data_IF_309800197256
#
_entry.id   IF_309800197256
#
_cell.length_a   1.000
_cell.length_b   1.000
_cell.length_c   1.000
_cell.angle_alpha   90.00
_cell.angle_beta   90.00
_cell.angle_gamma   90.00
#
_symmetry.space_group_name_H-M   'P 1'
#
loop_
_entity.id
_entity.type
_entity.pdbx_description
1 polymer ?
#
# COMPACT_ATOMS: atom_id res chain seq x y z
N UNK A 1 -29.60 4.40 -42.35
CA UNK A 1 -29.25 4.29 -41.32
C UNK A 1 -28.67 2.86 -40.91
N UNK A 2 -27.52 3.11 -40.35
CA UNK A 2 -26.47 1.72 -39.65
C UNK A 2 -27.93 1.63 -38.33
N UNK A 3 -28.24 0.67 -38.29
CA UNK A 3 -28.75 -0.21 -36.67
C UNK A 3 -27.66 -0.01 -35.93
N UNK A 4 -27.44 0.35 -34.53
CA UNK A 4 -26.69 0.30 -33.93
C UNK A 4 -26.62 -1.30 -33.09
N UNK A 5 -25.17 -2.35 -33.49
CA UNK A 5 -25.34 -3.22 -33.41
C UNK A 5 -25.49 -2.84 -31.60
N UNK A 6 -26.72 -4.18 -31.18
CA UNK A 6 -26.87 -4.22 -29.68
C UNK A 6 -25.22 -4.77 -29.39
N UNK A 7 -25.08 -3.97 -27.95
CA UNK A 7 -23.91 -4.65 -27.33
C UNK A 7 -24.25 -5.34 -26.80
N UNK A 8 -23.27 -6.64 -26.72
CA UNK A 8 -23.80 -8.44 -26.52
C UNK A 8 -23.36 -8.16 -25.23
N UNK A 9 -24.37 -8.09 -24.18
CA UNK A 9 -24.36 -8.47 -22.54
C UNK A 9 -24.18 -9.48 -22.22
N UNK A 10 -23.15 -10.33 -21.26
CA UNK A 10 -22.98 -11.78 -20.99
C UNK A 10 -23.23 -11.59 -19.25
N UNK A 11 -23.93 -12.46 -18.91
CA UNK A 11 -24.33 -12.56 -17.63
C UNK A 11 -22.98 -13.17 -16.59
N UNK A 12 -22.66 -12.76 -15.56
CA UNK A 12 -21.65 -12.86 -14.60
C UNK A 12 -22.13 -12.93 -13.42
N UNK A 13 -21.95 -14.46 -12.69
CA UNK A 13 -21.83 -14.40 -11.41
C UNK A 13 -20.83 -14.27 -10.56
N UNK A 14 -21.22 -13.36 -9.72
CA UNK A 14 -20.39 -13.05 -8.10
C UNK A 14 -20.47 -13.91 -7.08
N UNK A 15 -19.65 -14.27 -6.44
CA UNK A 15 -20.13 -14.85 -5.22
C UNK A 15 -18.93 -14.14 -4.08
N UNK A 16 -17.90 -13.46 -4.21
CA UNK A 16 -16.73 -13.30 -3.28
C UNK A 16 -16.78 -11.28 -3.17
N UNK A 17 -15.55 -11.23 -3.22
CA UNK A 17 -15.29 -9.75 -3.17
C UNK A 17 -15.93 -9.15 -4.06
N UNK A 18 -16.38 -9.51 -5.26
CA UNK A 18 -17.30 -8.35 -6.24
C UNK A 18 -18.62 -8.69 -5.88
N UNK A 19 -19.35 -8.81 -4.93
CA UNK A 19 -20.86 -8.90 -4.45
C UNK A 19 -20.52 -7.26 -3.60
N UNK A 20 -19.37 -6.83 -3.77
CA UNK A 20 -19.47 -5.60 -2.26
C UNK A 20 -19.16 -4.35 -3.51
N UNK A 21 -20.66 -3.78 -3.89
CA UNK A 21 -20.75 -2.45 -5.27
C UNK A 21 -19.50 -2.03 -5.39
N UNK A 22 -19.24 -0.93 -4.57
CA UNK A 22 -18.33 0.08 -4.78
C UNK A 22 -16.94 -0.94 -5.45
N UNK A 23 -16.46 -2.23 -5.14
CA UNK A 23 -15.30 -2.62 -5.82
C UNK A 23 -16.03 -3.31 -7.01
N UNK A 24 -16.76 -3.65 -7.31
CA UNK A 24 -17.22 -4.33 -9.08
C UNK A 24 -17.02 -2.60 -9.48
N UNK A 25 -17.94 -1.56 -9.06
CA UNK A 25 -18.18 -0.46 -9.65
C UNK A 25 -16.33 0.31 -10.10
N UNK A 26 -15.68 0.40 -9.00
CA UNK A 26 -13.88 0.38 -9.36
C UNK A 26 -13.47 -0.48 -10.26
N UNK A 27 -13.40 -2.03 -10.34
CA UNK A 27 -13.19 -2.95 -11.65
C UNK A 27 -13.96 -2.48 -12.96
N UNK A 28 -15.21 -2.23 -12.98
CA UNK A 28 -15.80 -2.65 -14.27
C UNK A 28 -16.28 -0.73 -14.75
N UNK A 29 -16.15 -0.15 -14.36
CA UNK A 29 -16.54 1.51 -14.50
C UNK A 29 -17.71 2.29 -13.96
N UNK A 30 -18.69 1.47 -13.51
CA UNK A 30 -20.04 1.74 -13.33
C UNK A 30 -20.66 1.07 -12.54
N UNK A 31 -21.84 0.83 -11.64
CA UNK A 31 -22.67 0.39 -11.15
C UNK A 31 -23.67 -0.19 -11.69
N UNK A 32 -23.88 -1.39 -11.87
CA UNK A 32 -24.98 -2.67 -13.14
C UNK A 32 -25.73 -3.01 -11.85
N UNK A 33 -26.80 -3.43 -12.87
CA UNK A 33 -27.98 -4.10 -12.16
C UNK A 33 -27.48 -5.51 -11.26
N UNK A 34 -27.69 -5.54 -10.03
CA UNK A 34 -27.38 -7.32 -9.57
C UNK A 34 -28.84 -7.69 -9.15
N UNK A 35 -28.49 -9.13 -9.65
CA UNK A 35 -29.87 -9.71 -9.35
C UNK A 35 -29.31 -10.74 -7.85
N UNK A 36 -30.13 -11.53 -7.10
CA UNK A 36 -29.59 -12.02 -6.51
C UNK A 36 -29.74 -13.37 -7.03
N UNK A 37 -28.84 -14.44 -6.79
CA UNK A 37 -28.81 -15.47 -7.26
C UNK A 37 -27.68 -16.63 -6.32
N UNK A 38 -27.86 -18.26 -6.44
CA UNK A 38 -27.87 -18.98 -5.79
C UNK A 38 -27.01 -19.91 -6.66
N UNK A 39 -25.65 -20.55 -6.26
CA UNK A 39 -25.12 -21.85 -6.78
C UNK A 39 -25.29 -23.01 -5.45
N UNK A 40 -25.77 -23.92 -6.58
CA UNK A 40 -25.64 -24.94 -5.79
C UNK A 40 -24.33 -26.12 -5.61
N UNK A 41 -23.76 -26.38 -4.75
CA UNK A 41 -23.09 -27.55 -4.65
C UNK A 41 -21.96 -26.63 -4.48
N UNK A 42 -21.79 -25.43 -4.08
CA UNK A 42 -20.49 -24.49 -3.55
C UNK A 42 -20.26 -24.31 -2.11
N UNK A 43 -19.50 -24.05 -1.97
CA UNK A 43 -19.11 -23.07 -0.26
C UNK A 43 -17.94 -22.49 -0.81
N UNK A 44 -17.89 -20.59 -0.37
CA UNK A 44 -16.92 -19.79 -0.31
C UNK A 44 -15.93 -20.25 1.10
N UNK A 45 -14.85 -20.52 1.01
CA UNK A 45 -13.58 -20.30 1.87
C UNK A 45 -12.38 -19.22 1.81
N UNK A 46 -12.31 -19.10 2.70
CA UNK A 46 -11.09 -18.16 2.47
C UNK A 46 -9.80 -18.51 1.32
N UNK A 47 -9.02 -17.90 0.87
CA UNK A 47 -7.47 -18.05 0.14
C UNK A 47 -6.48 -18.18 1.00
N UNK A 48 -5.84 -19.05 1.00
CA UNK A 48 -4.61 -18.95 2.01
C UNK A 48 -2.94 -19.65 1.00
N UNK A 49 -2.45 -18.92 1.68
CA UNK A 49 -0.70 -19.56 1.54
C UNK A 49 -0.21 -19.14 2.87
N UNK A 50 0.34 -20.92 2.87
CA UNK A 50 1.10 -20.74 4.22
C UNK A 50 0.51 -20.73 5.64
N UNK A 51 -0.59 -20.68 5.53
CA UNK A 51 -1.37 -20.26 6.96
C UNK A 51 -1.97 -19.19 6.68
N UNK A 52 -1.46 -18.34 5.95
CA UNK A 52 -2.07 -16.84 5.92
C UNK A 52 -3.25 -16.49 5.04
N UNK A 53 -4.58 -16.36 5.55
CA UNK A 53 -5.42 -15.44 4.79
C UNK A 53 -4.68 -14.16 3.73
N UNK A 54 -5.60 -14.47 2.36
CA UNK A 54 -4.89 -13.81 1.66
C UNK A 54 -6.25 -12.50 1.44
N UNK A 55 -7.46 -12.59 2.03
CA UNK A 55 -8.39 -11.59 2.15
C UNK A 55 -9.38 -11.39 1.09
N UNK A 56 -9.17 -12.73 0.04
CA UNK A 56 -10.30 -12.74 -0.92
C UNK A 56 -11.19 -14.37 -0.79
N UNK A 57 -11.83 -14.68 -1.18
CA UNK A 57 -12.56 -16.26 -1.69
C UNK A 57 -12.59 -16.83 -2.65
N UNK A 58 -12.31 -18.31 -2.08
CA UNK A 58 -12.77 -19.15 -3.42
C UNK A 58 -13.76 -20.08 -3.15
N UNK A 59 -14.21 -20.42 -4.32
CA UNK A 59 -15.33 -21.37 -4.76
C UNK A 59 -14.79 -22.76 -4.04
N UNK A 60 -15.12 -23.95 -3.14
CA UNK A 60 -14.85 -25.22 -3.05
C UNK A 60 -15.73 -25.96 -3.33
N UNK A 61 -15.84 -27.27 -4.03
CA UNK A 61 -17.12 -28.25 -4.09
C UNK A 61 -17.77 -28.84 -2.76
N UNK A 62 -18.94 -28.60 -2.35
CA UNK A 62 -19.17 -28.41 -1.01
C UNK A 62 -20.73 -29.55 -0.77
N UNK A 63 -21.16 -30.76 -1.55
CA UNK A 63 -22.07 -31.50 -2.01
C UNK A 63 -23.00 -31.23 -0.94
N UNK A 64 -24.37 -30.14 -1.08
CA UNK A 64 -25.87 -30.02 -0.44
C UNK A 64 -25.09 -28.89 0.24
N UNK A 65 -24.27 -27.76 0.07
CA UNK A 65 -24.17 -26.54 0.08
C UNK A 65 -24.48 -25.59 -0.50
N UNK A 66 -25.29 -24.50 -0.41
CA UNK A 66 -25.41 -23.19 -1.66
C UNK A 66 -24.97 -21.87 -1.35
N UNK A 67 -24.46 -21.28 -1.90
CA UNK A 67 -23.65 -19.88 -1.98
C UNK A 67 -25.03 -19.34 -2.40
N UNK A 68 -24.78 -18.06 -2.01
CA UNK A 68 -25.28 -17.12 -2.02
C UNK A 68 -24.63 -15.93 -2.99
N UNK A 69 -25.18 -15.08 -3.87
CA UNK A 69 -24.74 -14.34 -4.85
C UNK A 69 -25.67 -13.32 -5.79
N UNK A 70 -24.63 -12.63 -6.51
CA UNK A 70 -24.98 -11.75 -7.87
C UNK A 70 -25.39 -12.04 -9.25
N UNK A 71 -25.86 -11.41 -9.58
CA UNK A 71 -25.55 -12.01 -11.34
C UNK A 71 -25.75 -10.52 -11.94
N UNK A 72 -25.05 -10.14 -12.66
CA UNK A 72 -24.87 -9.20 -13.43
C UNK A 72 -24.36 -9.43 -15.35
N UNK A 73 -25.33 -8.14 -16.24
CA UNK A 73 -24.98 -8.45 -17.51
C UNK A 73 -23.56 -7.69 -17.38
N UNK A 74 -22.56 -7.95 -18.29
CA UNK A 74 -21.49 -7.46 -18.75
C UNK A 74 -21.24 -6.83 -19.84
N UNK A 75 -21.21 -6.23 -20.32
CA UNK A 75 -20.21 -6.00 -21.86
C UNK A 75 -18.69 -6.85 -21.82
N UNK A 76 -18.42 -6.50 -23.03
CA UNK A 76 -17.40 -7.62 -23.67
C UNK A 76 -16.00 -6.65 -22.97
N UNK A 77 -16.15 -5.43 -23.17
CA UNK A 77 -14.83 -4.90 -22.42
C UNK A 77 -14.94 -4.84 -21.01
N UNK A 78 -15.74 -4.68 -19.98
CA UNK A 78 -16.65 -4.84 -18.43
C UNK A 78 -15.51 -6.51 -18.05
N UNK A 79 -16.22 -7.68 -18.76
CA UNK A 79 -16.00 -8.65 -18.58
C UNK A 79 -14.44 -8.89 -19.10
N UNK A 80 -13.77 -8.61 -19.41
CA UNK A 80 -12.17 -8.25 -20.25
C UNK A 80 -11.54 -7.51 -18.48
N UNK A 81 -11.77 -6.66 -18.32
CA UNK A 81 -11.73 -5.80 -16.96
C UNK A 81 -11.64 -7.07 -15.69
N UNK A 82 -12.64 -7.92 -15.86
CA UNK A 82 -13.32 -9.03 -14.91
C UNK A 82 -12.03 -9.63 -14.96
N UNK A 83 -11.86 -9.77 -16.17
CA UNK A 83 -10.75 -11.40 -16.55
C UNK A 83 -9.69 -10.91 -16.02
N UNK A 84 -9.42 -9.46 -16.27
CA UNK A 84 -7.33 -8.94 -15.60
C UNK A 84 -7.62 -8.84 -13.79
N UNK A 85 -8.90 -8.79 -13.35
CA UNK A 85 -8.70 -8.58 -11.64
C UNK A 85 -8.90 -9.68 -11.43
N UNK A 86 -9.19 -11.01 -12.19
CA UNK A 86 -9.23 -12.37 -11.28
C UNK A 86 -8.64 -13.35 -11.74
N UNK A 87 -7.40 -12.72 -11.26
CA UNK A 87 -5.74 -13.25 -12.15
C UNK A 87 -6.07 -14.56 -10.49
N UNK A 88 -5.96 -16.21 -11.49
CA UNK A 88 -5.32 -16.97 -10.74
C UNK A 88 -7.25 -17.65 -11.14
N UNK A 89 -7.70 -17.39 -11.05
CA UNK A 89 -9.15 -18.41 -11.51
C UNK A 89 -9.54 -18.69 -12.66
N UNK A 90 -10.06 -19.70 -13.42
CA UNK A 90 -10.54 -19.95 -14.67
C UNK A 90 -11.95 -19.74 -14.26
N UNK A 91 -12.06 -19.54 -15.35
CA UNK A 91 -13.63 -19.23 -15.76
C UNK A 91 -14.48 -20.14 -16.63
N UNK A 92 -15.44 -20.60 -16.15
CA UNK A 92 -16.82 -21.64 -16.62
C UNK A 92 -18.09 -21.10 -16.25
N UNK A 93 -18.72 -21.98 -16.80
CA UNK A 93 -20.27 -21.83 -16.90
C UNK A 93 -21.23 -22.51 -15.66
N UNK A 94 -21.83 -22.12 -15.50
CA UNK A 94 -22.71 -22.72 -14.33
C UNK A 94 -24.60 -22.87 -14.73
N UNK A 95 -25.09 -23.29 -14.41
CA UNK A 95 -26.47 -22.56 -14.13
C UNK A 95 -27.02 -22.36 -12.42
N UNK A 96 -27.40 -21.20 -12.36
CA UNK A 96 -27.80 -20.71 -11.57
C UNK A 96 -29.06 -20.45 -10.89
N UNK A 97 -29.68 -20.99 -9.45
CA UNK A 97 -31.18 -20.04 -9.37
C UNK A 97 -31.74 -18.77 -9.59
N UNK A 98 -32.21 -18.27 -9.92
CA UNK A 98 -32.48 -16.54 -9.83
C UNK A 98 -33.95 -16.67 -9.51
N UNK A 99 -34.42 -15.14 -8.99
CA UNK A 99 -36.06 -15.38 -8.78
C UNK A 99 -36.98 -15.26 -10.18
N UNK A 100 -36.27 -15.08 -11.17
CA UNK A 100 -37.05 -15.38 -11.99
C UNK A 100 -37.04 -17.29 -13.16
N UNK A 101 -36.18 -18.09 -11.86
CA UNK A 101 -36.35 -19.53 -12.69
C UNK A 101 -34.55 -19.49 -12.88
N UNK A 102 -34.01 -20.62 -13.41
CA UNK A 102 -32.78 -21.10 -13.52
C UNK A 102 -32.52 -20.23 -14.77
N UNK A 103 -30.87 -19.52 -14.57
CA UNK A 103 -29.88 -18.78 -15.89
C UNK A 103 -28.59 -19.14 -15.66
N UNK A 104 -28.12 -19.92 -16.37
CA UNK A 104 -26.75 -19.79 -16.94
C UNK A 104 -26.19 -18.34 -16.88
N UNK A 105 -24.93 -18.60 -16.21
CA UNK A 105 -24.18 -17.05 -16.10
C UNK A 105 -22.39 -17.77 -16.24
N UNK A 106 -21.61 -16.96 -16.42
CA UNK A 106 -20.11 -17.37 -16.61
C UNK A 106 -19.44 -17.00 -15.15
N UNK A 107 -18.99 -17.64 -14.14
CA UNK A 107 -18.03 -17.15 -13.02
C UNK A 107 -16.42 -17.89 -12.86
N UNK A 108 -16.08 -17.57 -11.71
CA UNK A 108 -14.85 -17.92 -11.60
C UNK A 108 -14.07 -18.90 -10.59
N UNK A 109 -13.59 -19.71 -10.94
CA UNK A 109 -13.21 -20.86 -9.95
C UNK A 109 -11.74 -20.57 -10.09
N UNK A 110 -11.18 -21.53 -8.55
CA UNK A 110 -10.20 -20.76 -8.57
C UNK A 110 -9.41 -22.05 -9.28
N UNK A 111 -8.17 -21.58 -10.09
CA UNK A 111 -6.85 -22.39 -10.38
C UNK A 111 -6.74 -23.54 -9.93
N UNK A 112 -6.50 -24.69 -10.19
CA UNK A 112 -6.30 -25.72 -9.02
C UNK A 112 -4.88 -25.75 -8.38
N UNK A 113 -4.73 -25.76 -7.09
CA UNK A 113 -3.35 -26.33 -6.32
C UNK A 113 -2.87 -24.45 -5.90
N UNK A 114 -3.34 -23.32 -6.69
CA UNK A 114 -2.95 -22.00 -6.65
C UNK A 114 -2.94 -21.44 -5.29
N UNK A 115 -3.36 -22.10 -4.49
CA UNK A 115 -4.01 -21.92 -2.70
C UNK A 115 -4.21 -22.86 -2.09
N UNK A 116 -4.37 -22.80 -0.55
CA UNK A 116 -4.76 -23.03 0.52
C UNK A 116 -6.12 -23.11 0.95
N UNK A 117 -7.02 -23.77 0.86
CA UNK A 117 -8.50 -23.82 1.85
C UNK A 117 -8.55 -22.94 2.98
N UNK A 118 -8.22 -22.17 3.24
CA UNK A 118 -9.09 -21.80 5.11
C UNK A 118 -10.37 -21.85 5.23
N UNK A 119 -10.70 -21.13 6.52
CA UNK A 119 -12.25 -20.72 6.95
C UNK A 119 -13.35 -20.56 6.20
N UNK A 120 -14.70 -21.13 6.77
CA UNK A 120 -15.62 -20.07 5.61
C UNK A 120 -15.83 -18.54 5.64
N UNK A 121 -15.84 -18.27 4.60
CA UNK A 121 -15.57 -16.52 4.22
C UNK A 121 -17.28 -15.93 3.68
N UNK A 122 -17.69 -14.83 4.52
CA UNK A 122 -18.39 -14.01 4.40
C UNK A 122 -17.67 -12.62 3.66
N UNK A 123 -19.05 -12.24 3.00
CA UNK A 123 -18.65 -10.65 2.51
C UNK A 123 -19.29 -9.77 4.03
N UNK A 124 -19.76 -10.24 4.65
CA UNK A 124 -20.35 -9.52 5.78
C UNK A 124 -18.70 -9.17 6.92
N UNK A 125 -17.95 -10.28 6.62
CA UNK A 125 -16.77 -10.51 7.88
C UNK A 125 -15.85 -9.62 7.08
N UNK A 126 -15.80 -9.93 5.62
CA UNK A 126 -14.58 -9.49 5.02
C UNK A 126 -14.27 -8.12 4.50
N UNK A 127 -15.57 -7.66 4.27
CA UNK A 127 -16.08 -5.99 4.51
C UNK A 127 -15.62 -4.86 4.97
N UNK A 128 -15.66 -4.52 6.49
CA UNK A 128 -15.09 -4.06 7.72
C UNK A 128 -13.82 -3.83 7.30
N UNK A 129 -13.31 -4.74 7.08
CA UNK A 129 -11.51 -5.31 7.24
C UNK A 129 -10.61 -4.48 6.10
N UNK A 130 -11.21 -5.02 4.55
CA UNK A 130 -10.89 -5.19 3.43
C UNK A 130 -11.69 -4.28 2.18
N UNK A 131 -12.69 -4.40 2.52
CA UNK A 131 -13.72 -3.34 1.02
C UNK A 131 -12.91 -2.06 0.53
N UNK A 132 -12.70 -1.43 1.95
CA UNK A 132 -11.74 -0.13 1.43
C UNK A 132 -10.57 0.08 0.60
N UNK A 133 -9.86 -1.05 0.99
CA UNK A 133 -8.29 -1.18 0.80
C UNK A 133 -8.66 -1.88 -0.59
N UNK A 134 -8.91 -2.77 -0.77
CA UNK A 134 -9.39 -3.24 -2.05
C UNK A 134 -9.87 -2.73 -3.05
N UNK A 135 -10.85 -1.68 -3.00
CA UNK A 135 -11.98 -1.13 -3.47
C UNK A 135 -10.61 0.21 -4.05
N UNK A 136 -10.18 1.00 -3.28
CA UNK A 136 -8.98 1.28 -4.00
C UNK A 136 -7.79 0.99 -4.61
N UNK A 137 -7.29 -0.13 -4.54
CA UNK A 137 -6.88 -1.36 -5.21
C UNK A 137 -7.30 -1.56 -6.23
N UNK A 138 -8.34 -1.59 -6.55
CA UNK A 138 -9.13 -1.76 -7.56
C UNK A 138 -8.66 -0.63 -8.88
N UNK A 139 -8.84 0.26 -8.15
CA UNK A 139 -9.05 1.42 -9.45
C UNK A 139 -7.75 2.09 -9.68
N UNK A 140 -6.76 1.44 -8.80
CA UNK A 140 -5.25 1.71 -9.01
C UNK A 140 -4.76 0.34 -10.24
N UNK A 141 -5.46 -0.83 -9.85
CA UNK A 141 -5.05 -1.54 -10.73
C UNK A 141 -5.60 -1.88 -11.89
N UNK A 142 -6.70 -1.40 -12.38
CA UNK A 142 -7.68 -1.22 -13.33
C UNK A 142 -6.70 -0.04 -14.04
N UNK A 143 -6.48 1.25 -13.90
CA UNK A 143 -5.38 2.23 -14.15
C UNK A 143 -4.45 1.97 -15.04
N UNK A 144 -4.23 1.00 -14.14
CA UNK A 144 -2.31 0.01 -14.35
C UNK A 144 -2.33 -0.50 -15.22
N UNK A 145 -3.12 -1.57 -15.15
CA UNK A 145 -3.58 -2.44 -16.21
C UNK A 145 -3.59 -1.58 -17.65
N UNK A 146 -4.37 -1.06 -18.13
CA UNK A 146 -4.89 -0.55 -18.89
C UNK A 146 -3.15 0.39 -19.77
N UNK A 147 -2.18 0.90 -18.27
CA UNK A 147 -1.46 1.39 -19.49
C UNK A 147 -0.06 0.92 -19.28
N UNK A 148 0.32 -0.36 -18.99
CA UNK A 148 1.33 -1.42 -18.72
C UNK A 148 0.61 -2.70 -19.01
N UNK A 149 -0.56 -3.15 -19.23
CA UNK A 149 -1.22 -4.71 -19.34
C UNK A 149 -1.19 -5.15 -18.04
N UNK A 150 -2.11 -5.82 -18.09
CA UNK A 150 -2.63 -6.95 -17.36
C UNK A 150 -1.50 -7.98 -15.63
N UNK A 151 -0.74 -8.60 -16.59
CA UNK A 151 0.18 -9.36 -16.28
C UNK A 151 1.51 -8.72 -15.42
N UNK A 152 1.77 -7.16 -15.99
CA UNK A 152 2.44 -6.36 -15.27
C UNK A 152 2.27 -5.61 -14.45
N UNK A 153 0.89 -5.53 -14.39
CA UNK A 153 -0.18 -4.57 -13.25
C UNK A 153 -0.15 -5.73 -12.00
N UNK A 154 -0.26 -7.14 -12.18
CA UNK A 154 -0.62 -8.32 -11.27
C UNK A 154 0.92 -8.98 -10.88
N UNK A 155 1.76 -8.66 -11.57
CA UNK A 155 3.27 -9.00 -11.11
C UNK A 155 3.61 -8.14 -9.80
N UNK A 156 2.82 -6.51 -9.52
CA UNK A 156 3.21 -5.66 -8.83
C UNK A 156 1.77 -5.07 -7.75
N UNK A 157 1.08 -5.81 -7.57
CA UNK A 157 -0.33 -5.91 -6.87
C UNK A 157 -0.02 -5.65 -5.42
N UNK A 158 0.68 -6.16 -4.89
CA UNK A 158 1.36 -5.84 -3.66
C UNK A 158 1.57 -4.43 -3.60
N UNK A 159 2.73 -3.65 -4.67
CA UNK A 159 2.68 -2.26 -4.29
C UNK A 159 1.85 -1.33 -4.57
N UNK A 160 0.65 -1.86 -5.32
CA UNK A 160 -0.76 -1.32 -5.99
C UNK A 160 -1.14 -1.12 -4.30
N UNK A 161 -1.72 -2.37 -3.60
CA UNK A 161 -2.02 -1.98 -2.12
C UNK A 161 -1.47 -1.34 -1.30
N UNK A 162 0.14 -1.02 -1.22
CA UNK A 162 0.72 -0.24 -0.56
C UNK A 162 0.66 0.77 -0.81
N UNK A 163 0.26 1.70 -2.40
CA UNK A 163 -0.40 2.69 -2.23
C UNK A 163 -1.66 3.08 -2.00
N UNK A 164 -2.41 1.99 -2.32
CA UNK A 164 -4.02 1.83 -1.92
C UNK A 164 -3.67 2.59 -0.20
N UNK A 165 -3.33 1.84 0.70
CA UNK A 165 -2.99 2.03 1.79
C UNK A 165 -2.76 3.39 2.10
N UNK A 166 -1.87 3.93 1.63
CA UNK A 166 -1.51 5.13 1.66
C UNK A 166 -2.35 6.62 1.46
N UNK A 167 -2.70 6.32 0.03
CA UNK A 167 -4.17 6.87 0.05
C UNK A 167 -4.89 7.25 1.34
N UNK A 168 -5.10 5.86 1.59
CA UNK A 168 -6.64 5.81 2.74
C UNK A 168 -5.81 6.60 3.69
N UNK A 169 -4.85 6.40 4.01
CA UNK A 169 -4.29 6.71 5.55
C UNK A 169 -4.14 8.39 5.16
N UNK A 170 -3.71 8.81 3.86
CA UNK A 170 -3.61 10.35 3.84
C UNK A 170 -5.37 11.36 3.61
N UNK A 171 -5.96 10.34 3.24
CA UNK A 171 -7.26 10.53 3.24
C UNK A 171 -8.09 10.74 4.80
N UNK A 172 -7.91 9.77 5.68
CA UNK A 172 -8.24 9.72 6.87
C UNK A 172 -7.78 10.71 7.61
N UNK A 173 -6.15 10.79 7.87
CA UNK A 173 -5.34 12.02 9.00
C UNK A 173 -5.08 13.13 8.18
N UNK A 174 -6.07 13.85 8.15
CA UNK A 174 -5.88 15.57 7.62
C UNK A 174 -4.55 16.30 8.69
N UNK A 175 -3.74 16.87 7.93
CA UNK A 175 -2.76 17.40 8.41
C UNK A 175 -3.42 18.55 9.43
N UNK A 176 -2.84 19.55 10.17
CA UNK A 176 -3.26 20.59 10.74
C UNK A 176 -2.84 21.62 9.73
N UNK A 177 -3.84 22.67 9.87
CA UNK A 177 -4.33 23.72 8.78
C UNK A 177 -4.11 25.06 9.88
N UNK A 178 -3.43 25.70 10.32
CA UNK A 178 -3.13 27.01 10.82
C UNK A 178 -2.43 28.05 9.84
N UNK A 179 -1.92 28.03 8.79
CA UNK A 179 -1.32 28.51 8.31
C UNK A 179 -1.50 28.64 6.18
N UNK A 180 -1.90 26.97 6.25
CA UNK A 180 -2.47 26.87 5.01
C UNK A 180 -3.92 27.58 4.47
N UNK A 181 -3.80 27.76 3.43
CA UNK A 181 -5.22 28.23 2.47
C UNK A 181 -6.31 27.06 2.70
N UNK A 182 -7.07 27.30 3.35
CA UNK A 182 -8.29 26.20 2.73
C UNK A 182 -8.58 25.54 1.52
N UNK A 183 -9.08 24.40 1.58
CA UNK A 183 -9.26 23.92 0.21
C UNK A 183 -10.91 24.07 0.08
N UNK A 184 -11.07 24.39 -1.35
CA UNK A 184 -12.80 24.35 -1.40
C UNK A 184 -12.78 23.69 -3.04
N UNK A 185 -14.31 22.81 -2.74
CA UNK A 185 -14.51 22.16 -4.38
C UNK A 185 -14.42 23.31 -5.36
N UNK A 186 -13.37 22.62 -6.64
CA UNK A 186 -13.05 23.39 -7.89
C UNK A 186 -11.84 24.05 -7.55
N UNK A 187 -11.20 23.85 -6.44
CA UNK A 187 -9.32 24.49 -6.59
C UNK A 187 -8.80 23.79 -7.03
N UNK A 188 -8.63 22.81 -7.75
CA UNK A 188 -7.78 21.48 -7.78
C UNK A 188 -8.60 20.66 -9.34
N UNK A 189 -8.18 21.09 -10.24
CA UNK A 189 -8.91 20.05 -11.34
C UNK A 189 -7.83 19.50 -12.07
N UNK A 190 -8.23 18.09 -12.18
CA UNK A 190 -7.34 17.37 -12.78
C UNK A 190 -7.81 16.72 -14.52
N UNK A 191 -7.57 17.37 -14.88
CA UNK A 191 -8.06 16.70 -16.35
C UNK A 191 -7.47 15.10 -17.20
N UNK A 192 -6.80 15.01 -17.03
CA UNK A 192 -5.86 13.60 -16.83
C UNK A 192 -4.81 13.04 -16.25
N UNK A 193 -5.03 11.97 -15.73
CA UNK A 193 -3.83 11.12 -14.95
C UNK A 193 -3.69 9.99 -15.46
N UNK A 194 -2.46 9.45 -15.32
CA UNK A 194 -2.07 8.11 -16.09
C UNK A 194 -0.33 7.95 -15.39
N UNK A 195 -0.61 6.56 -15.81
CA UNK A 195 0.81 5.66 -15.02
C UNK A 195 2.24 5.59 -16.73
N UNK A 196 2.91 6.41 -16.47
CA UNK A 196 4.19 6.52 -17.58
C UNK A 196 5.19 5.77 -17.31
N UNK A 197 5.11 5.32 -16.38
CA UNK A 197 5.89 4.09 -15.85
C UNK A 197 5.24 2.94 -14.86
N UNK A 198 5.59 1.82 -14.42
CA UNK A 198 5.70 1.27 -13.25
C UNK A 198 6.25 0.05 -13.34
N UNK A 199 6.96 -0.24 -12.41
CA UNK A 199 7.79 -1.51 -12.36
C UNK A 199 8.17 -0.99 -10.92
N UNK A 200 9.05 -1.50 -9.90
CA UNK A 200 9.19 -1.33 -8.20
C UNK A 200 8.74 0.19 -7.61
N UNK A 201 8.43 0.95 -8.84
CA UNK A 201 8.08 2.41 -8.19
C UNK A 201 6.93 2.61 -9.38
N UNK A 202 6.16 3.54 -9.09
CA UNK A 202 5.68 4.03 -10.21
C UNK A 202 6.15 5.86 -10.50
N UNK A 203 5.70 6.25 -12.11
CA UNK A 203 5.51 7.74 -12.08
C UNK A 203 4.56 8.03 -13.07
N UNK A 204 3.66 8.62 -12.78
CA UNK A 204 2.38 9.01 -13.23
C UNK A 204 2.68 10.61 -13.76
N UNK A 205 1.66 11.10 -14.38
CA UNK A 205 2.05 12.43 -15.79
C UNK A 205 -0.15 12.67 -15.01
N UNK A 206 0.37 13.88 -14.80
CA UNK A 206 -0.79 14.73 -14.51
C UNK A 206 -0.98 15.79 -15.55
N UNK A 207 -2.18 16.45 -15.84
CA UNK A 207 -2.56 17.66 -16.49
C UNK A 207 -3.67 18.14 -15.23
N UNK A 208 -3.44 19.27 -14.90
CA UNK A 208 -4.26 19.37 -13.62
C UNK A 208 -4.37 21.39 -14.22
N UNK A 209 -5.30 22.32 -13.09
CA UNK A 209 -5.30 23.39 -13.05
C UNK A 209 -5.69 23.47 -11.64
N UNK A 210 -5.18 24.47 -11.19
CA UNK A 210 -5.47 24.88 -9.62
C UNK A 210 -5.39 26.44 -9.35
N UNK A 211 -6.51 26.87 -8.52
CA UNK A 211 -7.00 28.00 -8.09
C UNK A 211 -5.48 28.94 -7.67
N UNK A 212 -5.31 30.22 -8.35
CA UNK A 212 -3.89 31.22 -7.77
C UNK A 212 -4.38 31.93 -6.80
N UNK A 213 -3.63 32.24 -5.67
CA UNK A 213 -3.59 33.11 -4.93
C UNK A 213 -3.93 34.25 -5.11
N UNK A 214 -3.62 34.36 -6.48
CA UNK A 214 -3.77 35.98 -6.96
C UNK A 214 -5.69 36.22 -7.47
N UNK A 215 -6.07 35.00 -7.24
CA UNK A 215 -7.54 34.84 -8.04
C UNK A 215 -7.33 34.27 -9.14
N UNK A 216 -8.86 33.17 -9.40
CA UNK A 216 -8.87 33.00 -11.16
C UNK A 216 -8.30 31.59 -10.74
N UNK A 217 -8.36 30.51 -12.33
CA UNK A 217 -7.17 29.27 -12.23
C UNK A 217 -6.06 29.55 -13.00
N UNK A 218 -5.12 28.84 -12.62
CA UNK A 218 -3.54 28.61 -13.36
C UNK A 218 -4.20 28.56 -14.55
N UNK A 219 -2.93 27.82 -15.62
CA UNK A 219 -2.76 27.62 -17.08
C UNK A 219 -2.91 26.40 -16.82
N UNK A 220 -2.94 25.48 -17.50
CA UNK A 220 -2.89 23.53 -17.45
C UNK A 220 -1.55 23.50 -17.37
N UNK A 221 -1.59 22.70 -16.68
CA UNK A 221 -0.10 22.13 -15.87
C UNK A 221 -0.05 20.35 -16.44
N UNK A 222 1.24 20.78 -17.05
CA UNK A 222 1.99 18.82 -16.98
C UNK A 222 2.78 19.14 -15.53
N UNK A 223 2.51 18.01 -15.21
CA UNK A 223 3.21 17.47 -13.62
C UNK A 223 3.54 15.93 -13.69
N UNK A 224 4.73 15.33 -13.30
CA UNK A 224 4.91 14.35 -12.93
C UNK A 224 5.12 13.80 -11.64
N UNK A 225 4.67 13.00 -10.79
CA UNK A 225 4.88 12.12 -9.48
C UNK A 225 5.60 11.23 -9.52
N UNK A 226 6.63 10.90 -8.55
CA UNK A 226 6.98 9.73 -8.13
C UNK A 226 6.34 9.30 -7.32
N UNK A 227 6.00 8.09 -7.51
CA UNK A 227 4.55 7.68 -6.83
C UNK A 227 5.17 5.91 -5.78
N UNK A 228 5.08 6.17 -4.59
CA UNK A 228 5.76 5.19 -3.78
C UNK A 228 4.47 5.13 -2.79
N UNK A 229 4.69 4.27 -1.68
CA UNK A 229 3.69 3.74 -0.25
C UNK A 229 4.28 5.13 0.66
N UNK A 230 3.87 5.06 1.74
CA UNK A 230 4.27 6.05 3.30
C UNK A 230 5.61 4.81 3.77
N UNK A 231 6.57 5.20 4.13
CA UNK A 231 7.57 4.82 5.13
C UNK A 231 7.61 5.13 6.16
N UNK A 232 7.72 4.26 6.99
CA UNK A 232 8.04 4.15 8.47
C UNK A 232 9.68 4.34 9.39
N UNK A 233 10.22 5.04 9.67
CA UNK A 233 11.71 5.21 10.09
C UNK A 233 11.41 5.53 11.60
N UNK A 234 12.46 4.24 12.07
CA UNK A 234 12.53 4.55 13.81
C UNK A 234 14.15 4.49 13.68
N UNK A 235 14.66 5.83 14.61
CA UNK A 235 16.08 5.74 15.17
C UNK A 235 15.66 5.20 17.01
N UNK A 236 16.56 3.49 16.90
CA UNK A 236 16.73 3.21 18.13
C UNK A 236 17.61 4.28 18.90
N UNK A 237 17.20 4.60 20.54
CA UNK A 237 17.71 5.35 21.42
C UNK A 237 18.07 4.55 22.61
N UNK A 238 19.05 4.48 23.11
CA UNK A 238 19.48 3.98 24.49
C UNK A 238 19.90 4.74 25.60
N UNK A 239 18.74 5.48 26.02
CA UNK A 239 18.64 6.80 27.18
C UNK A 239 20.40 6.89 28.19
N UNK A 240 20.23 5.56 28.30
CA UNK A 240 21.12 5.04 29.80
C UNK A 240 22.69 4.77 29.37
N UNK A 241 23.11 4.99 28.06
CA UNK A 241 23.99 4.51 27.33
C UNK A 241 24.78 5.60 26.83
N UNK A 242 23.45 6.90 26.31
CA UNK A 242 23.74 7.60 25.44
C UNK A 242 24.02 7.72 24.12
N UNK A 243 23.60 6.34 23.56
CA UNK A 243 23.80 6.15 22.10
C UNK A 243 22.76 5.79 21.29
N UNK A 244 22.61 6.11 19.93
CA UNK A 244 21.86 5.34 18.87
C UNK A 244 22.36 3.69 17.94
N UNK A 245 21.32 3.26 17.45
CA UNK A 245 21.78 2.44 16.50
C UNK A 245 21.66 2.95 15.27
N UNK A 246 22.72 3.07 14.55
CA UNK A 246 22.58 3.39 12.81
C UNK A 246 22.73 2.24 12.38
N UNK A 247 21.86 1.81 10.60
CA UNK A 247 22.35 1.01 9.89
C UNK A 247 23.31 1.56 8.48
N UNK A 248 24.11 0.56 8.16
CA UNK A 248 24.47 0.86 6.69
C UNK A 248 23.98 -0.28 5.68
N UNK A 249 23.64 0.79 3.85
CA UNK A 249 23.26 -0.13 3.41
C UNK A 249 23.65 0.31 1.88
N UNK A 250 23.93 -0.13 0.83
CA UNK A 250 23.78 0.44 -0.22
C UNK A 250 21.81 1.08 -1.41
N UNK A 251 22.24 2.28 -1.41
CA UNK A 251 20.78 2.82 -2.19
C UNK A 251 21.54 3.57 -3.55
N UNK A 252 20.24 2.76 -4.61
CA UNK A 252 20.17 3.12 -5.67
C UNK A 252 20.22 4.77 -6.01
N UNK A 253 19.71 5.78 -5.19
CA UNK A 253 19.47 7.18 -5.12
C UNK A 253 20.90 7.58 -5.79
N UNK A 254 21.97 7.68 -4.68
CA UNK A 254 23.19 8.35 -4.63
C UNK A 254 24.12 7.37 -5.57
N UNK A 255 24.16 6.37 -6.30
CA UNK A 255 24.40 5.76 -7.29
C UNK A 255 24.02 6.24 -8.80
N UNK A 256 22.24 6.57 -8.76
CA UNK A 256 22.17 7.00 -9.63
C UNK A 256 22.27 8.34 -10.37
N UNK A 257 22.81 9.25 -8.79
CA UNK A 257 23.45 10.93 -9.13
C UNK A 257 24.90 10.65 -9.30
N UNK A 258 25.73 9.31 -9.21
CA UNK A 258 27.09 9.58 -9.54
C UNK A 258 27.96 9.49 -8.54
N UNK A 259 27.54 9.57 -7.13
CA UNK A 259 28.33 9.29 -6.00
C UNK A 259 29.11 8.09 -5.74
N UNK A 260 30.50 8.28 -5.69
CA UNK A 260 31.67 7.05 -6.06
C UNK A 260 31.15 6.24 -4.61
N UNK A 261 30.93 6.36 -3.81
CA UNK A 261 30.27 5.27 -2.35
C UNK A 261 29.01 5.64 -2.62
N UNK A 262 27.98 4.71 -2.78
CA UNK A 262 26.42 5.34 -2.72
C UNK A 262 26.11 4.31 -1.31
N UNK A 263 27.06 3.64 -0.13
CA UNK A 263 26.33 3.32 0.90
C UNK A 263 26.28 4.29 1.69
N UNK A 264 25.17 4.35 2.38
CA UNK A 264 24.70 4.87 2.96
C UNK A 264 24.10 4.89 4.15
N UNK A 265 24.34 5.76 5.54
CA UNK A 265 23.97 5.72 7.07
C UNK A 265 22.82 6.13 7.24
N UNK A 266 21.86 5.49 7.93
CA UNK A 266 20.47 5.57 8.00
C UNK A 266 19.92 5.00 9.74
N UNK A 267 18.75 5.62 9.47
CA UNK A 267 17.68 5.34 10.32
C UNK A 267 16.87 4.24 9.68
N UNK A 268 16.45 3.13 11.07
CA UNK A 268 15.84 1.74 10.78
C UNK A 268 14.28 2.32 9.80
N UNK A 269 14.29 1.97 8.73
CA UNK A 269 13.46 2.50 7.85
C UNK A 269 12.62 1.29 6.46
N UNK A 270 11.33 1.23 6.85
CA UNK A 270 10.62 0.44 5.79
C UNK A 270 9.57 1.07 5.16
N UNK A 271 8.68 0.10 4.44
CA UNK A 271 7.28 0.68 3.85
C UNK A 271 6.07 0.09 4.75
N UNK A 272 5.24 0.98 5.22
CA UNK A 272 3.87 0.98 5.66
C UNK A 272 3.53 -0.59 4.67
N UNK A 273 3.28 -1.63 5.66
CA UNK A 273 2.87 -2.10 4.51
C UNK A 273 0.82 -2.84 4.54
N UNK A 274 0.20 -2.94 4.01
CA UNK A 274 -1.15 -2.64 3.74
C UNK A 274 -1.43 -3.83 4.97
N UNK A 275 -2.87 -2.95 5.91
CA UNK A 275 -3.26 -3.40 7.06
C UNK A 275 -2.54 -3.66 8.43
N UNK A 276 -0.83 -2.78 8.27
CA UNK A 276 -0.86 -2.51 9.40
C UNK A 276 -0.35 -0.88 9.33
N UNK A 277 -0.09 -0.39 10.92
CA UNK A 277 0.11 0.95 11.06
C UNK A 277 1.17 1.39 11.41
N UNK A 278 1.55 2.28 10.73
CA UNK A 278 3.10 3.17 11.05
C UNK A 278 4.08 2.51 12.14
N UNK A 279 3.45 2.63 13.12
CA UNK A 279 4.03 1.96 14.46
C UNK A 279 4.59 0.44 14.32
N UNK A 280 3.67 -0.12 13.75
CA UNK A 280 4.03 -1.70 13.60
C UNK A 280 4.83 -1.87 12.54
N UNK A 281 4.79 -1.48 11.48
CA UNK A 281 6.24 -1.34 11.07
C UNK A 281 7.45 -0.90 11.40
N UNK A 282 7.24 0.47 12.07
CA UNK A 282 8.35 0.50 12.24
C UNK A 282 9.22 -0.40 13.32
N UNK A 283 7.96 -1.35 14.60
CA UNK A 283 8.58 -1.97 15.14
C UNK A 283 9.25 -3.19 14.51
N UNK A 284 8.45 -3.78 13.33
CA UNK A 284 8.59 -5.15 12.59
C UNK A 284 10.10 -4.55 11.91
N UNK A 285 10.24 -3.54 11.26
CA UNK A 285 11.59 -2.99 10.72
C UNK A 285 12.85 -3.22 11.34
N UNK A 286 12.22 -2.91 12.69
CA UNK A 286 13.76 -2.83 13.94
C UNK A 286 13.68 -4.18 13.94
N UNK A 287 13.11 -5.25 13.77
CA UNK A 287 13.58 -6.60 14.27
C UNK A 287 14.23 -6.97 13.04
N UNK A 288 14.16 -6.57 11.67
CA UNK A 288 14.34 -7.46 10.76
C UNK A 288 15.52 -6.97 10.06
N UNK A 289 15.60 -5.54 10.20
CA UNK A 289 16.96 -4.77 10.00
C UNK A 289 17.85 -5.02 10.94
N UNK A 290 17.53 -4.96 12.28
CA UNK A 290 18.75 -4.74 13.12
C UNK A 290 18.63 -6.26 14.60
N UNK A 291 17.57 -6.64 14.21
CA UNK A 291 17.54 -7.69 15.14
C UNK A 291 16.85 -6.92 17.05
N UNK A 292 16.63 -5.82 16.77
CA UNK A 292 16.45 -5.57 17.99
C UNK A 292 14.75 -5.74 18.34
N UNK A 293 14.30 -5.07 19.78
CA UNK A 293 13.45 -4.99 20.29
C UNK A 293 12.92 -3.26 21.05
N UNK A 294 12.09 -2.83 20.03
CA UNK A 294 11.89 -1.78 21.14
C UNK A 294 11.19 -1.50 22.09
N UNK A 295 11.29 -1.31 23.15
CA UNK A 295 10.62 -1.00 24.20
C UNK A 295 9.40 0.07 24.33
N UNK A 296 9.82 1.30 23.70
CA UNK A 296 8.36 2.39 23.40
C UNK A 296 8.81 2.92 22.13
N UNK A 297 7.98 2.98 21.95
CA UNK A 297 8.18 4.21 20.09
C UNK A 297 7.51 5.21 21.12
N UNK A 298 8.36 6.67 20.71
CA UNK A 298 8.28 8.13 20.72
C UNK A 298 7.71 8.89 19.47
N UNK A 299 6.70 9.65 18.88
CA UNK A 299 6.25 9.98 17.79
C UNK A 299 7.24 11.52 17.66
N UNK A 300 8.03 11.32 16.69
CA UNK A 300 8.46 12.30 15.98
C UNK A 300 8.03 13.25 14.67
N UNK A 301 8.47 14.30 14.59
CA UNK A 301 7.80 15.02 13.03
C UNK A 301 7.72 14.14 11.82
N UNK A 302 6.43 14.06 11.41
CA UNK A 302 6.05 13.70 9.70
C UNK A 302 5.90 14.76 8.87
N UNK A 303 6.82 14.17 8.11
CA UNK A 303 6.85 14.90 6.66
C UNK A 303 6.81 14.58 5.09
N UNK A 304 6.65 15.15 4.15
CA UNK A 304 7.47 14.87 3.03
C UNK A 304 8.60 15.04 2.97
N UNK A 305 9.20 14.37 2.54
CA UNK A 305 10.64 14.68 2.24
C UNK A 305 11.53 15.43 0.72
N UNK A 306 10.44 15.07 0.11
CA UNK A 306 10.65 16.03 -1.15
C UNK A 306 8.76 15.97 -2.22
N UNK A 307 7.97 16.58 -1.56
CA UNK A 307 6.78 17.04 -2.08
C UNK A 307 6.63 18.00 -3.50
N UNK A 308 7.77 18.14 -3.95
CA UNK A 308 7.50 18.59 -5.38
C UNK A 308 7.63 17.75 -6.12
N UNK A 309 7.87 16.51 -5.80
CA UNK A 309 8.45 14.94 -6.83
C UNK A 309 7.53 13.74 -6.28
N UNK A 310 7.89 13.74 -4.79
CA UNK A 310 7.08 12.36 -4.27
C UNK A 310 6.01 12.57 -3.51
N UNK A 311 5.25 10.78 -3.72
CA UNK A 311 4.19 11.22 -3.16
C UNK A 311 4.31 10.32 -1.66
N UNK A 312 5.36 9.92 -1.37
CA UNK A 312 6.39 9.42 -0.04
C UNK A 312 5.91 10.04 0.71
N UNK A 313 4.97 9.71 2.31
CA UNK A 313 5.09 10.43 3.39
C UNK A 313 5.64 9.73 4.74
N UNK A 314 6.49 9.87 5.13
CA UNK A 314 7.27 9.69 6.18
C UNK A 314 6.44 9.91 7.44
N UNK A 315 6.55 8.51 8.75
CA UNK A 315 6.44 8.45 9.96
C UNK A 315 7.34 8.52 10.68
N UNK A 316 7.67 8.89 11.68
CA UNK A 316 9.00 8.99 12.36
C UNK A 316 8.94 9.00 13.75
N UNK A 317 9.46 7.87 14.56
CA UNK A 317 9.86 7.94 15.45
C UNK A 317 11.44 7.70 16.17
N UNK A 318 11.40 8.12 17.56
CA UNK A 318 12.38 7.55 18.60
C UNK A 318 11.78 6.31 19.19
N UNK A 319 12.54 4.81 18.59
CA UNK A 319 12.87 3.78 19.05
C UNK A 319 13.50 3.82 20.89
N UNK A 320 12.65 3.72 22.21
CA UNK A 320 13.49 3.44 23.18
C UNK A 320 14.19 1.83 23.05
N UNK A 321 15.29 1.68 23.43
CA UNK A 321 15.33 0.01 23.71
C UNK A 321 17.47 0.10 24.58
N UNK A 322 17.01 -0.89 25.06
CA UNK A 322 18.36 -1.15 25.58
C UNK A 322 19.62 -1.39 24.37
N UNK A 323 20.63 -1.08 23.97
CA UNK A 323 21.91 -1.21 22.73
C UNK A 323 23.60 -1.86 24.21
N UNK A 324 23.57 -2.90 24.18
CA UNK A 324 24.61 -3.51 24.51
C UNK A 324 25.35 -3.38 23.32
N UNK A 325 27.09 -3.68 23.84
CA UNK A 325 27.90 -3.63 22.89
C UNK A 325 27.67 -4.40 21.86
N UNK A 326 27.16 -5.81 22.01
CA UNK A 326 26.67 -6.60 21.18
C UNK A 326 25.52 -6.94 20.04
N UNK A 327 25.02 -5.59 20.13
CA UNK A 327 23.86 -5.29 19.34
C UNK A 327 23.67 -5.07 17.97
N UNK A 328 25.25 -4.48 17.58
CA UNK A 328 25.52 -4.66 16.31
C UNK A 328 25.78 -5.31 15.79
N UNK A 329 24.80 -5.86 14.91
CA UNK A 329 25.00 -7.02 14.11
C UNK A 329 24.78 -7.04 12.46
N UNK A 330 25.00 -7.61 11.81
CA UNK A 330 24.37 -7.74 10.44
C UNK A 330 22.78 -8.19 10.36
N UNK A 331 21.96 -7.47 9.35
CA UNK A 331 20.87 -7.23 9.28
C UNK A 331 20.33 -7.71 8.26
N UNK A 332 19.32 -7.71 7.80
CA UNK A 332 18.47 -7.64 6.56
C UNK A 332 17.93 -9.00 6.30
N UNK A 333 16.86 -8.39 5.57
CA UNK A 333 16.16 -10.04 4.75
C UNK A 333 16.69 -10.49 3.52
N UNK A 334 17.07 -11.96 3.58
CA UNK A 334 17.63 -12.49 2.05
C UNK A 334 16.80 -12.74 1.34
N UNK A 335 15.50 -12.97 1.34
CA UNK A 335 14.09 -12.86 0.65
C UNK A 335 14.11 -11.45 -0.47
N UNK A 336 14.51 -10.28 0.24
CA UNK A 336 14.10 -8.85 0.45
C UNK A 336 16.02 -8.15 -0.84
N UNK A 337 17.02 -9.33 -0.63
CA UNK A 337 18.45 -9.21 -1.01
C UNK A 337 19.02 -8.00 0.10
N UNK A 338 18.31 -8.15 0.92
CA UNK A 338 19.15 -6.85 2.11
C UNK A 338 20.42 -7.44 2.53
N UNK A 339 21.43 -6.52 2.25
CA UNK A 339 22.94 -6.52 3.35
C UNK A 339 22.96 -5.79 4.08
N UNK A 340 22.83 -5.18 5.00
CA UNK A 340 22.61 -4.19 6.39
C UNK A 340 23.89 -4.12 7.70
N UNK A 341 24.22 -3.51 7.69
CA UNK A 341 25.56 -3.31 8.85
C UNK A 341 24.52 -2.87 9.67
N UNK A 342 24.76 -3.03 11.12
CA UNK A 342 24.19 -2.08 12.01
C UNK A 342 24.91 -1.12 12.77
N UNK A 343 25.12 -0.24 13.17
CA UNK A 343 26.26 0.59 13.90
C UNK A 343 25.84 1.14 15.12
N UNK A 344 26.21 0.87 16.32
CA UNK A 344 26.63 1.99 17.70
C UNK A 344 27.17 2.76 17.77
N UNK A 345 26.64 3.58 18.22
CA UNK A 345 27.15 5.34 17.76
C UNK A 345 26.65 6.03 19.20
N UNK A 346 27.87 6.82 19.74
CA UNK A 346 27.50 7.85 20.49
C UNK A 346 26.42 8.96 20.28
N UNK A 347 25.72 9.88 20.50
CA UNK A 347 24.95 10.61 20.38
C UNK A 347 25.62 11.42 19.81
N UNK A 348 26.75 12.01 20.37
CA UNK A 348 27.78 13.51 20.20
C UNK A 348 28.20 13.22 18.82
N UNK A 349 28.49 11.83 18.76
CA UNK A 349 29.18 11.19 17.16
C UNK A 349 28.31 11.18 16.00
N UNK A 350 26.82 10.88 16.36
CA UNK A 350 25.87 11.01 15.36
C UNK A 350 25.63 12.50 15.25
N UNK A 351 26.08 13.43 16.01
CA UNK A 351 25.71 14.90 15.59
C UNK A 351 26.86 15.24 15.27
N UNK A 352 27.86 14.44 15.14
CA UNK A 352 29.18 15.15 14.24
C UNK A 352 28.84 14.52 12.58
N UNK A 353 28.19 13.36 12.42
CA UNK A 353 28.10 12.77 11.24
C UNK A 353 27.43 13.35 10.40
N UNK A 354 26.10 13.83 11.67
CA UNK A 354 25.05 15.33 10.33
C UNK A 354 25.94 16.32 10.39
N UNK A 355 26.62 16.86 10.95
CA UNK A 355 27.13 17.76 10.67
C UNK A 355 28.23 17.91 9.47
N UNK A 356 29.27 16.63 9.52
CA UNK A 356 29.93 16.80 8.86
C UNK A 356 29.35 15.76 7.25
N UNK A 357 27.90 16.10 6.77
CA UNK A 357 27.16 15.29 6.08
C UNK A 357 27.14 13.36 5.30
N UNK A 358 28.07 12.79 6.34
CA UNK A 358 28.50 11.76 6.52
C UNK A 358 26.96 10.45 6.92
N UNK A 359 25.95 11.34 7.86
CA UNK A 359 24.69 11.47 7.53
C UNK A 359 23.81 12.14 6.75
N UNK A 360 23.75 11.40 5.60
CA UNK A 360 23.16 12.54 4.62
C UNK A 360 22.07 12.11 4.17
N UNK A 361 21.24 11.53 4.57
CA UNK A 361 19.79 11.25 4.49
C UNK A 361 18.57 11.85 5.23
N UNK A 362 17.75 12.53 4.73
CA UNK A 362 16.41 13.61 5.49
C UNK A 362 15.70 13.17 6.34
N UNK A 363 15.63 11.57 6.94
CA UNK A 363 15.02 10.80 8.00
C UNK A 363 16.14 10.77 8.91
N UNK A 364 17.15 10.56 8.63
CA UNK A 364 18.47 10.64 9.57
C UNK A 364 18.32 11.88 10.68
N UNK A 365 18.66 12.86 9.61
CA UNK A 365 19.34 14.28 9.80
C UNK A 365 18.07 14.47 10.67
N UNK A 366 17.11 14.39 10.19
CA UNK A 366 15.14 15.01 11.35
C UNK A 366 15.20 14.40 12.29
N UNK A 367 15.59 13.19 12.58
CA UNK A 367 15.42 12.34 13.79
C UNK A 367 16.73 12.90 14.77
N UNK A 368 17.79 13.04 14.09
CA UNK A 368 19.13 13.59 15.23
C UNK A 368 18.80 14.45 15.71
N UNK A 369 18.12 15.53 15.14
CA UNK A 369 18.46 16.87 15.27
C UNK A 369 16.76 17.00 16.78
N UNK A 370 15.85 16.34 15.85
CA UNK A 370 14.40 16.14 17.22
C UNK A 370 14.90 15.47 18.05
N UNK A 371 15.78 14.56 18.26
CA UNK A 371 16.44 13.67 19.43
C UNK A 371 17.08 14.97 20.21
N UNK A 372 18.09 15.65 19.56
CA UNK A 372 18.80 16.53 20.19
C UNK A 372 17.89 17.63 21.45
N UNK A 373 17.16 17.80 20.49
CA UNK A 373 15.85 18.69 21.28
C UNK A 373 15.31 17.92 22.63
N UNK A 374 14.99 16.46 22.76
CA UNK A 374 14.48 15.62 23.90
C UNK A 374 15.33 14.72 24.67
N UNK A 375 16.95 14.65 24.56
CA UNK A 375 17.25 13.75 24.62
C UNK A 375 17.48 14.47 26.35
N UNK A 376 17.93 15.55 27.09
CA UNK A 376 17.93 15.98 28.43
C UNK A 376 16.76 15.06 28.86
N UNK A 377 14.81 15.12 27.78
CA UNK A 377 13.57 14.56 28.92
C UNK A 377 13.76 12.65 28.67
N UNK A 378 14.23 12.81 27.91
CA UNK A 378 14.66 11.51 27.39
C UNK A 378 15.46 10.40 29.00
N UNK A 379 16.39 10.74 29.07
CA UNK A 379 17.25 10.47 29.99
C UNK A 379 16.58 10.61 31.39
N UNK A 380 16.22 12.02 31.73
CA UNK A 380 15.59 11.66 32.55
C UNK A 380 14.19 11.12 33.46
N UNK A 381 13.66 10.58 31.94
CA UNK A 381 12.36 9.71 32.53
C UNK A 381 13.21 8.19 32.10
N UNK A 382 14.07 8.07 32.10
CA UNK A 382 14.83 6.76 31.93
C UNK A 382 15.83 6.22 33.29
N UNK A 383 15.70 7.55 34.16
CA UNK A 383 16.50 7.88 35.51
C UNK A 383 17.99 7.78 35.50
N UNK A 384 18.23 8.56 34.30
CA UNK A 384 19.44 9.08 34.10
C UNK A 384 19.75 10.62 34.17
N UNK A 385 20.30 11.01 35.82
CA UNK A 385 20.31 12.05 35.95
C UNK A 385 19.85 13.35 36.16
#
# INVERSE_FOLDING_TARGET
MRQAAGTVMQPHFFYGTLCHPPLLEAVIGRVPQLVPARLEGFAPHEACREGQGLGFPILIATPGAVTSGVVADLTEAEAERIAWYEDGYDADFRELEIGSGPREAKLWLPTAGRWDVGDAWTLADWAPKWAALKTEAARLFIAEAQAVGPDAANARYHAILVRAASTLRARAAPMAQHLRRDLHEGDIKIDAQQTAYAKFFAVEDYKLEHRLFAGGMSAKLDRAAFVSGDASVVLPYDPVRDRVMLIEQIRTGPLARGEPNPWMIEAIAGRVDPGETPEEAALREAGEEAGITIARLIEAPRYYPSPGAKSEFVYSYIGITDLPDEAAQLGGKADEHEDIRAHLVPFERLMTLVSTGEAGNAPLVVLALWLAGQRAALQRMAGVA
#
